data_IF_958157834774
#
_entry.id   IF_958157834774
#
_cell.length_a   1.000
_cell.length_b   1.000
_cell.length_c   1.000
_cell.angle_alpha   90.00
_cell.angle_beta   90.00
_cell.angle_gamma   90.00
#
_symmetry.space_group_name_H-M   'P 1'
#
loop_
_entity.id
_entity.type
_entity.pdbx_description
1 polymer ?
#
# COMPACT_ATOMS: atom_id res chain seq x y z
N UNK A 1 -0.98 -11.05 -0.65
CA UNK A 1 -0.13 -11.18 -1.92
C UNK A 1 1.25 -10.35 -1.84
N UNK A 2 1.96 -10.82 -2.70
CA UNK A 2 3.36 -9.56 -3.23
C UNK A 2 2.83 -9.88 -5.03
N UNK A 3 2.91 -8.42 -5.39
CA UNK A 3 2.98 -8.34 -6.67
C UNK A 3 4.57 -8.40 -7.43
N UNK A 4 4.84 -9.46 -8.17
CA UNK A 4 6.22 -9.36 -8.44
C UNK A 4 6.34 -8.59 -10.36
N UNK A 5 6.80 -7.68 -10.67
CA UNK A 5 6.71 -6.94 -12.09
C UNK A 5 8.94 -7.86 -12.28
N UNK A 6 9.31 -7.50 -13.63
CA UNK A 6 9.63 -7.93 -14.60
C UNK A 6 11.39 -6.69 -14.20
N UNK A 7 10.49 -5.81 -14.38
CA UNK A 7 10.88 -4.57 -14.22
C UNK A 7 12.18 -4.11 -13.08
N UNK A 8 12.84 -4.59 -12.82
CA UNK A 8 14.02 -4.48 -11.45
C UNK A 8 13.81 -3.66 -10.27
N UNK A 9 13.83 -1.81 -11.01
CA UNK A 9 13.45 -0.77 -10.54
C UNK A 9 12.23 -0.58 -10.08
N UNK A 10 11.08 -1.15 -11.27
CA UNK A 10 10.16 -1.61 -10.56
C UNK A 10 9.57 -2.25 -9.56
N UNK A 11 10.48 -3.16 -9.16
CA UNK A 11 9.91 -3.89 -8.13
C UNK A 11 10.87 -3.53 -7.22
N UNK A 12 12.01 -2.78 -7.15
CA UNK A 12 12.30 -2.23 -6.26
C UNK A 12 11.38 -1.10 -5.53
N UNK A 13 10.73 -0.47 -6.54
CA UNK A 13 9.55 0.80 -5.88
C UNK A 13 8.65 0.15 -5.17
N UNK A 14 8.05 -0.88 -5.90
CA UNK A 14 7.25 -2.10 -5.02
C UNK A 14 7.35 -2.44 -3.91
N UNK A 15 9.05 -2.89 -3.26
CA UNK A 15 9.26 -3.51 -2.37
C UNK A 15 9.29 -2.21 -1.36
N UNK A 16 9.75 -0.97 -1.25
CA UNK A 16 9.43 0.07 -0.94
C UNK A 16 8.42 0.12 -0.33
N UNK A 17 7.56 0.33 -1.04
CA UNK A 17 6.04 0.49 -0.92
C UNK A 17 5.45 -0.45 -0.09
N UNK A 18 5.49 -1.61 0.15
CA UNK A 18 5.25 -2.92 0.75
C UNK A 18 5.99 -2.40 2.48
N UNK A 19 7.12 -2.52 2.24
CA UNK A 19 7.88 -1.73 3.55
C UNK A 19 7.08 -0.95 3.98
N UNK A 20 6.82 0.26 3.60
CA UNK A 20 6.07 1.08 4.00
C UNK A 20 4.82 0.77 4.79
N UNK A 21 3.99 0.02 3.72
CA UNK A 21 2.43 -0.33 3.99
C UNK A 21 2.88 -1.23 5.73
N UNK A 22 3.72 -1.78 5.34
CA UNK A 22 4.53 -2.98 6.80
C UNK A 22 4.72 -1.59 8.55
N UNK A 23 5.12 -0.99 8.17
CA UNK A 23 5.63 0.16 9.50
C UNK A 23 4.24 0.80 9.18
N UNK A 24 3.09 1.13 8.66
CA UNK A 24 2.09 1.73 8.86
C UNK A 24 1.34 0.70 9.72
N UNK A 25 0.91 -0.74 9.15
CA UNK A 25 0.44 -1.40 10.46
C UNK A 25 0.88 -1.80 11.56
N UNK A 26 2.74 -1.09 11.66
CA UNK A 26 3.17 -1.26 12.99
C UNK A 26 3.05 -0.21 13.84
N UNK A 27 2.42 0.76 13.06
CA UNK A 27 2.42 1.90 13.55
C UNK A 27 0.78 2.03 14.40
N UNK A 28 0.04 1.28 13.37
CA UNK A 28 -1.41 1.15 14.13
C UNK A 28 -1.64 0.64 15.43
N UNK A 29 -0.64 -0.83 14.68
CA UNK A 29 -0.60 -1.86 16.22
C UNK A 29 -0.53 -1.10 17.32
N UNK A 30 0.82 -0.29 17.64
CA UNK A 30 1.43 -0.03 18.48
C UNK A 30 0.54 1.41 19.03
N UNK A 31 -0.13 1.85 18.47
CA UNK A 31 -1.03 3.04 18.05
C UNK A 31 0.24 4.27 18.70
N UNK A 32 1.34 4.10 17.72
CA UNK A 32 2.34 4.91 18.52
C UNK A 32 2.96 5.80 17.20
N UNK A 33 3.88 6.52 17.07
CA UNK A 33 4.79 7.24 16.14
C UNK A 33 5.94 6.51 16.22
N UNK A 34 6.28 5.72 14.72
CA UNK A 34 7.13 5.34 14.34
C UNK A 34 7.51 5.81 13.42
N UNK A 35 8.77 5.08 13.24
CA UNK A 35 9.96 5.74 12.38
C UNK A 35 9.57 5.04 10.73
N UNK A 36 8.97 6.20 9.65
CA UNK A 36 8.11 5.62 8.77
C UNK A 36 9.76 5.90 7.65
N UNK A 37 10.96 5.50 7.58
CA UNK A 37 12.13 6.03 6.85
C UNK A 37 12.16 4.72 5.95
N UNK A 38 11.97 4.58 4.33
CA UNK A 38 12.12 3.81 3.42
C UNK A 38 13.34 4.33 2.49
N UNK A 39 13.87 3.19 2.22
CA UNK A 39 14.63 4.10 1.00
C UNK A 39 14.36 3.75 -0.42
N UNK A 40 14.13 4.60 -1.28
CA UNK A 40 13.55 4.79 -2.18
C UNK A 40 14.51 4.64 -3.51
N UNK A 41 14.34 4.03 -4.09
CA UNK A 41 15.86 4.20 -5.31
C UNK A 41 15.49 5.28 -6.49
N UNK A 42 16.44 5.95 -7.03
CA UNK A 42 16.48 7.40 -8.02
C UNK A 42 15.68 6.69 -9.60
N UNK A 43 14.92 7.43 -10.12
CA UNK A 43 14.34 7.19 -11.26
C UNK A 43 13.70 8.17 -11.92
N UNK A 44 13.53 8.30 -13.18
CA UNK A 44 12.96 8.93 -14.38
C UNK A 44 11.35 8.77 -14.69
N UNK A 45 11.06 9.17 -15.03
CA UNK A 45 9.52 8.47 -15.32
C UNK A 45 9.16 7.37 -16.97
N UNK A 46 10.90 7.59 -17.79
CA UNK A 46 11.15 6.71 -18.67
C UNK A 46 11.28 5.32 -18.63
N UNK A 47 11.92 5.56 -17.33
CA UNK A 47 12.51 4.12 -16.75
C UNK A 47 11.04 3.60 -16.17
N UNK A 48 9.74 3.53 -15.97
CA UNK A 48 9.16 3.01 -15.79
C UNK A 48 7.57 2.36 -16.46
N UNK A 49 7.32 0.93 -16.91
CA UNK A 49 6.52 0.84 -17.60
C UNK A 49 5.36 0.71 -17.09
N UNK A 50 5.24 0.33 -15.74
CA UNK A 50 3.49 0.58 -14.98
C UNK A 50 3.68 1.55 -14.03
N UNK A 51 3.98 3.07 -14.53
CA UNK A 51 3.95 4.15 -13.74
C UNK A 51 2.51 4.30 -12.91
N UNK A 52 1.62 3.99 -14.04
CA UNK A 52 0.44 4.32 -13.76
C UNK A 52 -0.01 3.53 -12.27
N UNK A 53 0.00 2.02 -12.46
CA UNK A 53 0.11 1.33 -11.02
C UNK A 53 0.36 2.07 -9.93
N UNK A 54 1.77 1.93 -10.24
CA UNK A 54 2.86 2.95 -9.23
C UNK A 54 2.43 4.12 -8.67
N UNK A 55 2.03 4.63 -9.81
CA UNK A 55 1.18 6.38 -9.12
C UNK A 55 0.09 6.17 -8.26
N UNK A 56 -0.71 4.99 -8.00
CA UNK A 56 -2.39 4.74 -7.80
C UNK A 56 -1.92 4.33 -6.91
N UNK A 57 -0.71 2.80 -6.49
CA UNK A 57 -0.18 2.62 -4.74
C UNK A 57 0.25 3.39 -4.19
N UNK A 58 1.12 5.00 -4.74
CA UNK A 58 1.82 5.86 -3.64
C UNK A 58 0.47 6.31 -3.16
N UNK A 59 -0.31 6.83 -4.00
CA UNK A 59 -1.70 7.51 -3.78
C UNK A 59 -2.42 7.14 -2.39
N UNK A 60 -2.69 5.52 -2.71
CA UNK A 60 -2.77 4.62 -1.45
C UNK A 60 -2.35 5.00 -0.12
N UNK A 61 -1.46 4.57 -0.66
CA UNK A 61 -0.04 4.76 1.04
C UNK A 61 0.37 6.13 1.50
N UNK A 62 -0.06 7.34 0.92
CA UNK A 62 -0.29 8.79 1.08
C UNK A 62 -1.50 9.39 1.77
N UNK A 63 -2.55 8.28 1.53
CA UNK A 63 -3.95 8.43 1.87
C UNK A 63 -4.04 7.78 3.55
N UNK A 64 -3.56 6.58 3.80
CA UNK A 64 -3.56 5.59 4.72
C UNK A 64 -2.43 6.32 5.62
N UNK A 65 -1.41 6.84 5.55
CA UNK A 65 -0.46 8.03 6.26
C UNK A 65 -1.00 8.74 6.70
N UNK A 66 -2.11 9.63 6.10
CA UNK A 66 -2.97 10.59 6.10
C UNK A 66 -3.61 10.16 7.55
N UNK A 67 -4.29 9.00 7.80
CA UNK A 67 -5.43 8.40 8.11
C UNK A 67 -4.63 7.98 9.38
N UNK A 68 -3.38 7.39 9.40
CA UNK A 68 -2.84 7.42 10.44
C UNK A 68 -2.19 8.43 11.46
N UNK A 69 -1.90 9.18 10.71
CA UNK A 69 -1.68 10.98 11.81
C UNK A 69 -2.97 10.83 12.59
N UNK A 70 -4.24 11.46 11.63
CA UNK A 70 -5.08 11.33 12.35
C UNK A 70 -5.85 10.65 13.80
N UNK A 71 -5.57 9.26 13.52
CA UNK A 71 -5.89 8.12 14.16
C UNK A 71 -5.16 8.53 15.31
N UNK A 72 -3.76 8.70 15.67
CA UNK A 72 -3.18 9.00 16.97
C UNK A 72 -3.22 10.54 17.06
N UNK A 73 -3.85 11.14 16.75
CA UNK A 73 -4.42 12.51 17.71
C UNK A 73 -5.35 12.53 17.83
N UNK A 74 -6.29 12.25 17.24
CA UNK A 74 -7.94 11.94 17.70
C UNK A 74 -8.44 10.99 18.56
N UNK A 75 -8.61 10.78 19.68
CA UNK A 75 -9.68 10.31 20.04
C UNK A 75 -10.62 9.33 19.96
N UNK A 76 -11.22 7.80 19.90
CA UNK A 76 -12.29 6.94 19.17
C UNK A 76 -12.20 7.25 17.86
N UNK A 77 -11.32 7.77 16.94
CA UNK A 77 -11.13 7.81 15.29
C UNK A 77 -11.08 6.70 14.90
N UNK A 78 -11.74 6.22 13.82
CA UNK A 78 -12.07 5.19 13.09
C UNK A 78 -11.40 5.28 11.22
N UNK A 79 -9.85 5.18 11.72
CA UNK A 79 -9.41 5.31 9.90
C UNK A 79 -10.71 3.95 9.09
N UNK A 80 -10.19 4.72 7.85
CA UNK A 80 -10.86 4.37 6.48
C UNK A 80 -9.61 3.82 5.72
N UNK A 81 -9.14 2.99 5.64
CA UNK A 81 -7.78 2.51 4.81
C UNK A 81 -7.90 2.03 3.44
N UNK A 82 -6.62 2.14 2.81
CA UNK A 82 -6.66 1.92 1.43
C UNK A 82 -5.85 0.65 0.81
N UNK A 83 -6.22 -0.39 0.32
CA UNK A 83 -5.40 -1.10 -0.22
C UNK A 83 -5.72 -1.29 -1.91
N UNK A 84 -4.51 -2.08 -2.80
CA UNK A 84 -4.63 -2.37 -4.10
C UNK A 84 -5.29 -3.49 -4.29
N UNK A 85 -6.14 -3.73 -5.09
CA UNK A 85 -6.90 -5.29 -5.85
C UNK A 85 -6.39 -5.36 -6.91
N UNK A 86 -5.65 -6.47 -7.39
CA UNK A 86 -5.13 -6.85 -8.66
C UNK A 86 -5.95 -8.35 -8.95
N UNK A 87 -6.42 -7.84 -10.17
CA UNK A 87 -6.87 -8.87 -11.02
C UNK A 87 -5.49 -9.85 -11.58
N UNK A 88 -5.25 -10.97 -10.94
CA UNK A 88 -4.17 -11.58 -10.92
C UNK A 88 -3.88 -12.22 -12.98
N UNK A 89 -4.80 -12.36 -13.81
CA UNK A 89 -5.35 -12.83 -15.02
C UNK A 89 -5.36 -11.37 -15.78
N UNK A 90 -4.73 -10.55 -15.23
CA UNK A 90 -4.87 -9.67 -16.21
C UNK A 90 -3.07 -7.96 -15.89
N UNK A 91 -2.33 -8.55 -16.50
CA UNK A 91 -0.94 -8.06 -16.49
C UNK A 91 -1.03 -6.15 -16.44
N UNK A 92 -2.19 -5.77 -18.02
CA UNK A 92 -2.09 -4.49 -17.77
C UNK A 92 -3.23 -3.68 -17.08
N UNK A 93 -3.68 -4.47 -16.60
CA UNK A 93 -5.13 -4.08 -15.80
C UNK A 93 -4.30 -2.77 -14.64
N UNK A 94 -4.68 -1.74 -14.38
CA UNK A 94 -4.70 -0.96 -13.07
C UNK A 94 -5.55 -1.17 -12.08
N UNK A 95 -4.86 -1.57 -10.76
CA UNK A 95 -5.48 -2.03 -9.63
C UNK A 95 -6.89 -1.24 -9.14
N UNK A 96 -7.14 -1.48 -8.62
CA UNK A 96 -8.62 -1.17 -8.13
C UNK A 96 -8.41 -0.57 -6.56
N UNK A 97 -8.53 0.36 -6.50
CA UNK A 97 -8.39 0.70 -5.05
C UNK A 97 -9.46 0.14 -4.43
N UNK A 98 -9.38 -0.73 -3.02
CA UNK A 98 -10.16 -0.40 -2.34
C UNK A 98 -10.05 -0.30 -0.90
N UNK A 99 -11.18 -0.08 0.13
CA UNK A 99 -11.79 1.01 1.56
C UNK A 99 -12.08 -0.64 2.64
N UNK A 100 -10.98 -0.41 3.34
CA UNK A 100 -10.75 -1.31 4.84
C UNK A 100 -11.17 -0.64 5.85
N UNK A 101 -11.92 -0.94 7.28
CA UNK A 101 -11.62 -1.07 8.24
C UNK A 101 -10.26 -0.76 8.83
N UNK A 102 -9.82 -0.66 9.93
CA UNK A 102 -8.49 -0.70 10.60
C UNK A 102 -8.61 -2.14 10.51
N UNK A 103 -9.44 -3.54 11.33
CA UNK A 103 -9.09 -4.70 11.62
C UNK A 103 -8.85 -5.57 10.28
N UNK A 104 -9.70 -5.14 9.22
CA UNK A 104 -9.07 -6.01 7.79
C UNK A 104 -7.98 -5.37 7.31
N UNK A 105 -7.54 -3.64 6.92
CA UNK A 105 -6.37 -3.83 7.12
C UNK A 105 -5.09 -4.44 7.34
N UNK A 106 -5.18 -4.36 8.93
CA UNK A 106 -3.84 -5.12 9.50
C UNK A 106 -4.21 -6.46 9.25
N UNK A 107 -5.27 -7.23 8.76
CA UNK A 107 -5.24 -8.67 8.07
C UNK A 107 -5.12 -8.59 6.53
N UNK A 108 -4.93 -7.58 5.86
CA UNK A 108 -4.81 -7.48 4.70
C UNK A 108 -3.31 -7.91 4.27
N UNK A 109 -2.74 -7.77 3.28
CA UNK A 109 -1.45 -7.07 2.42
C UNK A 109 -1.94 -5.84 1.51
N UNK A 110 -0.37 -5.47 1.02
CA UNK A 110 -1.30 -4.03 0.36
C UNK A 110 -1.80 -4.44 -0.68
N UNK A 111 -0.92 -5.11 -2.05
CA UNK A 111 -1.72 -6.06 -2.99
C UNK A 111 -2.49 -7.18 -2.67
N UNK A 112 -4.00 -7.14 -2.89
CA UNK A 112 -4.99 -8.38 -2.55
C UNK A 112 -5.29 -8.97 -3.74
N UNK A 113 -5.64 -10.50 -3.49
CA UNK A 113 -5.80 -11.04 -5.04
C UNK A 113 -7.51 -11.31 -4.91
N UNK A 114 -8.27 -11.83 -6.13
CA UNK A 114 -9.45 -12.52 -5.69
C UNK A 114 -10.11 -13.84 -4.95
N UNK A 115 -8.74 -14.44 -4.39
CA UNK A 115 -9.43 -15.23 -3.27
C UNK A 115 -9.30 -14.85 -1.99
N UNK A 116 -8.36 -13.98 -1.76
CA UNK A 116 -8.40 -12.69 -0.46
C UNK A 116 -10.25 -12.21 -0.09
N UNK A 117 -10.72 -11.54 -1.31
CA UNK A 117 -11.78 -11.10 -1.08
C UNK A 117 -12.96 -12.24 -0.67
N UNK A 118 -12.74 -13.54 -0.98
CA UNK A 118 -14.00 -14.19 -0.67
C UNK A 118 -13.68 -15.11 0.82
N UNK A 119 -12.39 -14.56 1.50
CA UNK A 119 -12.71 -15.38 3.44
C UNK A 119 -13.57 -14.08 4.02
#
# INVERSE_FOLDING_TARGET
MKRVIDNKLEQELLDAMYKFHSLLKDGFMSQSKINMKVDIPKFTYSDLNHHKELRVALECLKNNYREYLKFLREKDYLPLLKVLYFYEDCEECIPVVLNLSLNEFLESDFYISRDELKK
#
